data_IF_592984328403
#
_entry.id   IF_592984328403
#
_cell.length_a   1.000
_cell.length_b   1.000
_cell.length_c   1.000
_cell.angle_alpha   90.00
_cell.angle_beta   90.00
_cell.angle_gamma   90.00
#
_symmetry.space_group_name_H-M   'P 1'
#
loop_
_entity.id
_entity.type
_entity.pdbx_description
1 polymer ?
#
# COMPACT_ATOMS: atom_id res chain seq x y z
N UNK A 1 -6.53 6.23 -0.23
CA UNK A 1 -5.94 6.71 0.86
C UNK A 1 -4.41 6.64 0.68
N UNK A 2 -3.51 7.38 1.21
CA UNK A 2 -2.00 7.59 0.63
C UNK A 2 -1.12 7.42 1.93
N UNK A 3 -1.28 6.56 2.75
CA UNK A 3 -0.40 6.75 4.25
C UNK A 3 1.20 7.11 4.13
N UNK A 4 1.68 7.17 5.07
CA UNK A 4 3.57 6.90 5.47
C UNK A 4 4.15 5.41 4.70
N UNK A 5 4.77 5.53 3.94
CA UNK A 5 5.45 4.69 3.35
C UNK A 5 6.08 3.47 4.29
N UNK A 6 6.09 2.11 4.16
CA UNK A 6 6.84 1.69 5.27
C UNK A 6 7.99 1.40 5.48
N UNK A 7 8.71 1.22 6.26
CA UNK A 7 10.37 1.43 6.69
C UNK A 7 10.96 2.57 5.49
N UNK A 8 10.25 3.81 5.48
CA UNK A 8 10.83 4.77 4.60
C UNK A 8 10.67 5.67 5.54
N UNK A 9 11.74 6.47 5.75
CA UNK A 9 12.23 7.49 6.36
C UNK A 9 11.68 8.79 5.76
N UNK A 10 11.15 9.86 6.85
CA UNK A 10 11.06 11.29 6.22
C UNK A 10 9.49 11.68 6.14
N UNK A 11 8.79 10.76 7.01
CA UNK A 11 7.27 11.43 6.82
C UNK A 11 7.01 12.17 8.01
N UNK A 12 8.25 12.37 9.28
CA UNK A 12 8.08 13.42 10.46
C UNK A 12 7.20 12.84 11.38
N UNK A 13 6.01 11.51 11.31
CA UNK A 13 4.96 11.60 11.93
C UNK A 13 5.15 10.21 12.00
N UNK A 14 5.10 9.69 13.66
CA UNK A 14 4.83 8.06 14.15
C UNK A 14 3.32 7.59 13.44
N UNK A 15 4.21 6.83 12.85
CA UNK A 15 2.70 6.08 12.04
C UNK A 15 2.87 4.65 12.45
N UNK A 16 2.93 3.94 13.64
CA UNK A 16 3.13 2.51 13.77
C UNK A 16 2.56 1.22 12.70
N UNK A 17 2.95 -0.02 12.90
CA UNK A 17 2.45 -1.10 12.24
C UNK A 17 1.25 -1.52 12.16
N UNK A 18 0.54 -0.38 13.29
CA UNK A 18 -1.02 -1.36 13.77
C UNK A 18 -2.00 -0.13 13.25
N UNK A 19 -1.49 0.48 12.65
CA UNK A 19 -1.91 1.56 11.96
C UNK A 19 -2.38 0.84 10.15
N UNK A 20 -1.58 0.44 9.75
CA UNK A 20 -2.04 -0.25 8.39
C UNK A 20 -3.33 -1.76 8.64
N UNK A 21 -2.86 -2.02 10.23
CA UNK A 21 -4.05 -3.18 10.42
C UNK A 21 -5.03 -2.67 10.51
N UNK A 22 -5.70 -1.37 10.87
CA UNK A 22 -6.29 -0.74 11.13
C UNK A 22 -7.02 -0.21 10.50
N UNK A 23 -6.16 0.17 8.90
CA UNK A 23 -6.79 0.36 7.39
C UNK A 23 -7.12 -1.23 6.80
N UNK A 24 -6.71 -2.02 6.84
CA UNK A 24 -7.24 -2.83 6.45
C UNK A 24 -8.66 -3.23 7.11
N UNK A 25 -8.71 -3.81 8.43
CA UNK A 25 -10.21 -3.46 8.88
C UNK A 25 -11.14 -2.92 8.57
N UNK A 26 -10.62 -1.15 8.46
CA UNK A 26 -11.64 -0.32 7.90
C UNK A 26 -11.97 -0.48 6.20
N UNK A 27 -11.26 -1.09 5.38
CA UNK A 27 -11.53 -1.83 4.18
C UNK A 27 -12.31 -2.66 3.81
N UNK A 28 -12.18 -3.55 5.24
CA UNK A 28 -13.68 -4.64 5.39
C UNK A 28 -14.98 -3.99 5.79
N UNK A 29 -15.12 -3.29 6.57
CA UNK A 29 -16.11 -2.99 6.98
C UNK A 29 -16.88 -1.38 6.27
N UNK A 30 -16.04 -1.15 5.23
CA UNK A 30 -16.85 0.05 4.71
C UNK A 30 -17.59 -0.23 3.73
N UNK A 31 -18.96 -0.06 3.64
CA UNK A 31 -19.45 -0.04 2.68
C UNK A 31 -19.06 0.83 0.94
N UNK A 32 -18.13 1.17 0.97
CA UNK A 32 -17.53 2.44 0.15
C UNK A 32 -16.29 1.91 -0.84
N UNK A 33 -15.91 2.21 -1.74
CA UNK A 33 -14.58 1.81 -2.39
C UNK A 33 -13.75 2.32 -1.50
N UNK A 34 -12.51 1.50 -1.41
CA UNK A 34 -11.31 2.04 -0.88
C UNK A 34 -10.14 1.88 -1.96
N UNK A 35 -9.19 2.44 -2.32
CA UNK A 35 -8.27 2.53 -2.41
C UNK A 35 -6.79 2.66 -1.91
N UNK A 36 -5.92 2.09 -1.92
CA UNK A 36 -4.70 1.98 -0.99
C UNK A 36 -3.34 2.23 -1.88
N UNK A 37 -2.52 2.98 -1.86
CA UNK A 37 -1.30 3.56 -2.64
C UNK A 37 -0.37 3.10 -1.38
N UNK A 38 1.22 2.22 -1.64
CA UNK A 38 1.85 1.99 -0.46
C UNK A 38 3.35 1.22 -1.11
N UNK A 39 4.11 1.70 -0.49
CA UNK A 39 5.31 0.45 -1.36
C UNK A 39 5.12 -0.67 -1.55
N UNK A 40 5.10 -1.65 -2.25
CA UNK A 40 5.80 -3.13 -2.67
C UNK A 40 6.34 -3.51 -1.40
N UNK A 41 6.47 -3.55 -0.24
CA UNK A 41 6.63 -4.13 0.89
C UNK A 41 6.43 -5.88 0.97
N UNK A 42 6.66 -7.05 1.73
CA UNK A 42 6.57 -8.34 1.67
C UNK A 42 5.46 -7.86 3.46
N UNK A 43 5.42 -6.89 4.05
CA UNK A 43 4.80 -7.05 5.22
C UNK A 43 3.49 -6.37 5.05
N UNK A 44 3.90 -4.94 3.59
CA UNK A 44 2.38 -4.18 3.62
C UNK A 44 1.51 -5.39 3.03
N UNK A 45 2.46 -6.74 1.50
CA UNK A 45 1.45 -7.66 1.64
C UNK A 45 0.71 -8.69 2.43
N UNK A 46 1.56 -8.69 3.32
CA UNK A 46 0.72 -9.68 4.00
C UNK A 46 -0.47 -9.07 4.80
N UNK A 47 -0.47 -7.81 5.21
CA UNK A 47 -1.49 -7.21 6.13
C UNK A 47 -2.32 -6.94 4.65
N UNK A 48 -2.32 -6.58 3.48
CA UNK A 48 -3.62 -6.52 2.52
C UNK A 48 -3.83 -7.56 1.52
N UNK A 49 -3.10 -8.29 2.03
CA UNK A 49 -3.01 -9.74 0.95
C UNK A 49 -4.33 -10.60 0.92
N UNK A 50 -4.96 -10.03 1.39
CA UNK A 50 -6.90 -10.30 1.33
C UNK A 50 -7.53 -9.78 0.08
N UNK A 51 -6.62 -8.63 -0.23
CA UNK A 51 -7.59 -7.18 -0.92
C UNK A 51 -6.95 -7.92 -2.34
N UNK A 52 -7.35 -7.11 -3.83
CA UNK A 52 -6.71 -7.08 -4.80
C UNK A 52 -5.37 -5.83 -5.06
N UNK A 53 -4.17 -6.88 -4.85
CA UNK A 53 -2.82 -5.79 -4.91
C UNK A 53 -2.33 -5.81 -5.97
N UNK A 54 -2.22 -4.80 -7.36
CA UNK A 54 -1.60 -4.38 -8.22
C UNK A 54 -0.08 -3.93 -8.14
N UNK A 55 0.62 -4.00 -8.23
CA UNK A 55 1.79 -4.25 -8.32
C UNK A 55 2.06 -3.22 -9.72
N UNK A 56 2.61 -1.98 -9.50
CA UNK A 56 2.84 -0.55 -10.31
C UNK A 56 4.62 -0.64 -10.23
N UNK A 57 4.82 -1.12 -11.53
CA UNK A 57 6.63 -0.50 -11.46
C UNK A 57 6.61 0.49 -11.91
N UNK A 58 7.39 1.45 -10.97
CA UNK A 58 7.29 2.95 -10.51
C UNK A 58 9.07 2.64 -10.40
N UNK A 59 10.46 3.07 -10.97
CA UNK A 59 11.20 2.96 -10.88
C UNK A 59 11.56 4.13 -9.82
N UNK A 60 11.10 4.12 -9.20
CA UNK A 60 11.66 6.11 -8.70
C UNK A 60 13.18 5.40 -7.65
N UNK A 61 13.82 6.06 -8.16
CA UNK A 61 15.16 5.82 -7.61
C UNK A 61 15.34 6.46 -6.88
N UNK A 62 15.42 6.52 -5.76
CA UNK A 62 15.60 7.79 -4.33
C UNK A 62 16.91 7.66 -4.08
N UNK A 63 17.17 8.71 -4.87
CA UNK A 63 18.84 9.44 -5.30
C UNK A 63 19.96 9.94 -4.07
N UNK A 64 19.76 8.65 -3.41
CA UNK A 64 20.99 8.85 -2.64
C UNK A 64 22.28 7.45 -3.08
N UNK A 65 23.73 8.02 -3.06
CA UNK A 65 25.11 7.12 -3.84
C UNK A 65 25.26 6.08 -3.24
N UNK A 66 24.42 5.59 -2.22
CA UNK A 66 25.12 4.11 -1.41
C UNK A 66 23.92 3.17 -0.97
N UNK A 67 22.39 3.55 -1.37
CA UNK A 67 21.48 2.74 -0.71
C UNK A 67 20.77 1.63 -1.74
N UNK A 68 22.05 0.94 -2.14
CA UNK A 68 21.73 -0.66 -3.08
C UNK A 68 20.63 -1.41 -1.94
N UNK A 69 20.41 -1.37 -0.67
CA UNK A 69 19.48 -1.50 0.03
C UNK A 69 18.17 -2.42 0.02
N UNK A 70 17.01 -1.20 -0.57
CA UNK A 70 15.52 -1.68 -0.07
C UNK A 70 14.94 -0.84 -1.55
N UNK A 71 15.24 -1.01 -3.00
CA UNK A 71 13.99 -0.86 -4.12
C UNK A 71 12.49 -1.89 -3.87
N UNK A 72 11.88 -1.10 -3.20
CA UNK A 72 10.32 -1.41 -3.36
C UNK A 72 9.55 -0.54 -4.40
N UNK A 73 8.70 -1.27 -5.23
CA UNK A 73 8.09 -0.74 -6.23
C UNK A 73 6.81 -0.33 -5.59
N UNK A 74 5.53 0.29 -6.40
CA UNK A 74 4.64 0.54 -5.87
C UNK A 74 3.45 0.15 -5.86
N UNK A 75 2.59 0.06 -4.55
CA UNK A 75 1.38 -1.11 -4.78
C UNK A 75 0.20 -0.44 -4.42
N UNK A 76 -0.92 -0.74 -5.26
CA UNK A 76 -2.02 -0.28 -5.54
C UNK A 76 -3.05 -1.27 -5.00
N UNK A 77 -3.49 -1.13 -3.68
CA UNK A 77 -4.81 -2.26 -3.13
C UNK A 77 -5.97 -1.68 -3.35
N UNK A 78 -6.88 -2.46 -3.71
CA UNK A 78 -8.04 -2.32 -3.81
C UNK A 78 -9.21 -2.88 -3.03
N UNK A 79 -10.27 -2.13 -1.87
CA UNK A 79 -11.26 -3.27 -1.51
C UNK A 79 -11.90 -3.68 -2.04
N UNK A 80 -12.63 -3.44 -3.66
CA UNK A 80 -13.04 -3.89 -4.56
C UNK A 80 -12.59 -4.81 -5.28
N UNK A 81 -13.55 -5.72 -6.39
CA UNK A 81 -12.74 -6.74 -7.57
C UNK A 81 -13.42 -5.96 -8.57
N UNK A 82 -12.62 -6.25 -9.48
CA UNK A 82 -12.85 -5.57 -10.52
C UNK A 82 -14.19 -6.23 -11.46
N UNK A 83 -14.28 -7.47 -11.33
CA UNK A 83 -15.48 -8.15 -11.52
C UNK A 83 -16.96 -7.45 -11.07
N UNK A 84 -16.78 -7.30 -10.17
CA UNK A 84 -18.01 -6.70 -9.25
C UNK A 84 -18.06 -4.40 -10.09
N UNK A 85 -17.42 -4.24 -10.79
CA UNK A 85 -17.38 -2.75 -11.34
C UNK A 85 -18.11 -3.14 -12.86
N UNK A 86 -18.59 -4.73 -13.01
CA UNK A 86 -19.67 -4.33 -14.36
C UNK A 86 -20.23 -2.88 -14.78
N UNK A 87 -20.31 -2.35 -15.64
CA UNK A 87 -20.69 -1.31 -15.96
C UNK A 87 -21.93 -2.10 -16.99
N UNK A 88 -23.36 -1.58 -16.43
CA UNK A 88 -24.28 -1.97 -17.12
C UNK A 88 -24.65 -0.79 -18.41
#
# INVERSE_FOLDING_TARGET
>A
MDPPYWQTEGYGVDFPFSEYERMAELMRSCSGKIVVSLNDHPDVRAVFGRYQCIPLQLNYTIGGVDSREKRFGELIIKSWDDSVATLF
#
